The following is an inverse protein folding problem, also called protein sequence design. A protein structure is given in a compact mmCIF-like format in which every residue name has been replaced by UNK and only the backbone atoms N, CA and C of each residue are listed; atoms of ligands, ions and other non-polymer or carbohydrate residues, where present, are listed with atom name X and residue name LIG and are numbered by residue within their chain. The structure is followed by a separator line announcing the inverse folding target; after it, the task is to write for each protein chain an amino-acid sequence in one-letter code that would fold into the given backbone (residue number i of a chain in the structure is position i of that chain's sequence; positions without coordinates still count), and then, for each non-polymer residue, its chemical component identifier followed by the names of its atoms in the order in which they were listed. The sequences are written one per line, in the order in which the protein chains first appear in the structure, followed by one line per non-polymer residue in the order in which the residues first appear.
data_IF_144774746894
#
_entry.id   IF_144774746894
#
_cell.length_a   1.000
_cell.length_b   1.000
_cell.length_c   1.000
_cell.angle_alpha   90.00
_cell.angle_beta   90.00
_cell.angle_gamma   90.00
#
_symmetry.space_group_name_H-M   'P 1'
#
loop_
_entity.id
_entity.type
_entity.pdbx_description
1 polymer ?
#
# COMPACT_ATOMS: atom_id res chain seq x y z
N UNK A 1 -11.74 -1.77 44.86
CA UNK A 1 -11.77 -3.07 43.93
C UNK A 1 -12.61 -2.73 42.40
N UNK A 2 -13.19 -1.92 42.17
CA UNK A 2 -13.80 -2.02 40.82
C UNK A 2 -12.58 -0.84 39.55
N UNK A 3 -11.84 -0.27 40.40
CA UNK A 3 -10.67 0.46 39.78
C UNK A 3 -9.47 -0.72 39.16
N UNK A 4 -8.92 -1.81 39.92
CA UNK A 4 -8.87 -2.77 39.70
C UNK A 4 -9.07 -3.99 38.79
N UNK A 5 -10.26 -3.80 38.34
CA UNK A 5 -10.87 -4.75 37.84
C UNK A 5 -11.22 -3.78 36.56
N UNK A 6 -11.46 -2.61 36.22
CA UNK A 6 -11.53 -1.61 34.82
C UNK A 6 -10.03 -1.44 34.66
N UNK A 7 -8.87 -1.15 35.21
CA UNK A 7 -7.48 -1.45 34.85
C UNK A 7 -7.21 -2.96 34.51
N UNK A 8 -7.75 -4.22 34.93
CA UNK A 8 -7.22 -5.55 34.11
C UNK A 8 -8.09 -5.52 33.17
N UNK A 9 -9.58 -4.53 32.36
CA UNK A 9 -10.61 -4.96 31.61
C UNK A 9 -9.63 -4.43 30.30
N UNK A 10 -9.14 -2.81 30.89
CA UNK A 10 -8.52 -2.09 29.94
C UNK A 10 -7.05 -2.77 29.32
N UNK A 11 -6.04 -3.62 30.54
CA UNK A 11 -5.17 -4.13 29.85
C UNK A 11 -4.87 -4.92 29.15
N UNK A 12 -6.67 -5.91 29.32
CA UNK A 12 -6.79 -7.31 28.17
C UNK A 12 -7.36 -6.39 26.93
N UNK A 13 -8.23 -5.83 27.13
CA UNK A 13 -8.38 -4.52 25.35
C UNK A 13 -7.28 -4.04 25.06
N UNK A 14 -6.28 -4.17 25.29
CA UNK A 14 -4.78 -3.65 24.60
C UNK A 14 -4.27 -4.85 24.89
N UNK A 15 -4.18 -5.80 24.92
CA UNK A 15 -3.18 -7.14 25.25
C UNK A 15 -2.42 -7.59 23.76
N UNK A 16 -3.27 -7.32 23.12
CA UNK A 16 -2.80 -7.51 21.17
C UNK A 16 -1.65 -6.12 20.45
N UNK A 17 -1.59 -5.09 21.44
CA UNK A 17 -1.05 -4.28 20.91
C UNK A 17 0.67 -4.01 21.81
N UNK A 18 1.48 -3.55 20.87
CA UNK A 18 2.99 -3.89 20.97
C UNK A 18 2.58 -1.96 21.78
N UNK A 19 3.32 -1.91 23.27
CA UNK A 19 3.32 -1.21 23.78
C UNK A 19 4.17 0.24 23.49
N UNK A 20 3.68 1.24 23.33
CA UNK A 20 3.90 2.59 23.09
C UNK A 20 3.33 3.63 23.85
N UNK A 21 4.21 4.79 23.41
CA UNK A 21 3.35 6.22 24.61
C UNK A 21 2.20 6.69 24.08
N UNK A 22 1.94 6.38 22.83
CA UNK A 22 -0.06 6.35 22.11
C UNK A 22 -0.43 5.40 22.65
N UNK A 23 -0.17 4.46 22.86
CA UNK A 23 -1.11 3.20 23.85
C UNK A 23 -1.28 3.25 25.24
N UNK A 24 0.27 4.12 25.54
CA UNK A 24 -0.22 4.14 26.93
C UNK A 24 -1.16 5.53 27.59
N UNK A 25 -1.31 6.50 26.79
CA UNK A 25 -1.98 7.72 27.05
C UNK A 25 -3.57 6.94 26.77
N UNK A 26 -3.85 6.41 25.90
CA UNK A 26 -4.96 5.80 25.40
C UNK A 26 -5.43 5.35 25.96
N UNK A 27 -5.09 4.11 26.90
CA UNK A 27 -5.12 3.10 28.25
C UNK A 27 -5.67 4.28 28.84
N UNK A 28 -4.73 5.42 29.67
CA UNK A 28 -5.16 5.86 30.57
C UNK A 28 -6.38 7.19 30.04
N UNK A 29 -6.92 7.19 28.84
CA UNK A 29 -8.09 8.12 28.76
C UNK A 29 -9.14 7.48 28.89
N UNK A 30 -9.14 6.09 28.17
CA UNK A 30 -10.24 5.21 28.40
C UNK A 30 -10.24 4.83 29.61
N UNK A 31 -9.55 4.45 30.47
CA UNK A 31 -9.53 4.45 32.10
C UNK A 31 -10.23 5.43 32.70
N UNK A 32 -10.04 6.45 32.69
CA UNK A 32 -10.36 7.62 32.90
C UNK A 32 -11.66 7.69 32.16
N UNK A 33 -12.74 8.14 31.46
CA UNK A 33 -14.07 7.72 30.61
C UNK A 33 -14.59 6.50 31.35
N UNK A 34 -14.11 5.42 31.61
CA UNK A 34 -14.57 4.83 31.85
C UNK A 34 -15.04 4.39 33.30
N UNK A 35 -14.00 5.04 34.74
CA UNK A 35 -14.10 5.91 35.87
C UNK A 35 -15.31 6.31 36.24
N UNK A 36 -15.40 7.52 35.32
CA UNK A 36 -16.34 8.49 35.24
C UNK A 36 -17.60 7.70 34.99
N UNK A 37 -18.02 7.20 34.00
CA UNK A 37 -19.51 6.86 33.57
C UNK A 37 -19.83 5.76 34.90
N UNK A 38 -18.72 4.92 35.30
CA UNK A 38 -19.36 4.11 36.31
C UNK A 38 -19.39 5.18 37.65
N UNK A 39 -18.72 6.19 38.03
CA UNK A 39 -19.37 7.09 39.10
C UNK A 39 -20.77 7.34 38.71
N UNK A 40 -20.97 8.20 37.12
CA UNK A 40 -22.03 8.84 36.89
C UNK A 40 -23.65 7.39 37.11
N UNK A 41 -23.15 6.51 36.58
CA UNK A 41 -24.17 5.17 37.34
C UNK A 41 -24.74 5.01 38.59
N UNK A 42 -23.84 4.72 39.01
CA UNK A 42 -23.71 4.37 40.46
C UNK A 42 -24.40 5.94 41.50
N UNK A 43 -24.17 7.24 41.02
CA UNK A 43 -25.03 8.54 41.26
C UNK A 43 -26.37 8.42 41.10
N UNK A 44 -26.99 7.39 39.87
CA UNK A 44 -28.04 7.41 38.94
C UNK A 44 -28.84 6.02 40.30
N UNK A 45 -27.79 5.66 41.13
CA UNK A 45 -28.45 4.57 41.79
C UNK A 45 -28.48 3.12 41.50
N UNK A 46 -27.55 2.98 40.53
CA UNK A 46 -26.99 1.49 39.98
C UNK A 46 -26.20 1.14 40.76
N UNK A 47 -26.22 -0.67 41.35
CA UNK A 47 -25.44 -1.12 41.69
C UNK A 47 -23.80 -1.30 41.19
N UNK A 48 -22.67 -1.10 41.81
CA UNK A 48 -21.26 -0.68 41.27
C UNK A 48 -21.24 -1.75 40.43
N UNK A 49 -21.63 -3.14 40.75
CA UNK A 49 -21.48 -4.03 39.40
C UNK A 49 -22.50 -4.04 38.28
N UNK A 50 -23.48 -3.60 38.17
CA UNK A 50 -24.18 -3.34 37.24
C UNK A 50 -24.17 -2.08 36.75
N UNK A 51 -23.27 -1.30 37.28
CA UNK A 51 -22.87 -0.03 36.88
C UNK A 51 -21.88 -0.38 35.83
N UNK A 52 -20.65 -1.22 36.58
CA UNK A 52 -19.53 -1.73 35.61
C UNK A 52 -19.76 -2.56 34.58
N UNK A 53 -20.91 -3.32 34.50
CA UNK A 53 -21.33 -4.22 33.54
C UNK A 53 -21.80 -3.35 32.28
N UNK A 54 -22.27 -2.28 32.99
CA UNK A 54 -23.43 -1.50 31.89
C UNK A 54 -22.23 -0.22 31.30
N UNK A 55 -21.14 0.13 31.98
CA UNK A 55 -20.04 1.30 30.92
C UNK A 55 -19.54 0.43 30.26
N UNK A 56 -19.02 -1.34 30.35
CA UNK A 56 -18.02 -1.96 29.44
C UNK A 56 -18.81 -2.92 27.95
N UNK A 57 -20.12 -2.71 28.62
CA UNK A 57 -20.81 -3.03 27.19
C UNK A 57 -21.03 -2.07 25.95
N UNK A 58 -20.64 -1.51 25.77
CA UNK A 58 -20.31 -0.63 24.17
C UNK A 58 -18.81 -0.71 23.76
N UNK A 59 -17.50 -1.50 24.66
CA UNK A 59 -16.61 -1.75 23.84
C UNK A 59 -15.81 -2.79 23.88
N UNK A 60 -16.31 -3.23 22.84
CA UNK A 60 -15.94 -4.56 22.01
C UNK A 60 -14.59 -4.77 21.73
N UNK A 61 -13.59 -3.22 21.17
CA UNK A 61 -12.61 -3.23 20.95
C UNK A 61 -11.93 -2.22 21.03
N UNK A 62 -10.68 -1.36 20.80
CA UNK A 62 -10.40 -0.21 20.55
C UNK A 62 -9.22 0.06 19.51
N UNK A 63 -9.50 -1.00 18.15
CA UNK A 63 -9.23 -1.29 17.09
C UNK A 63 -9.27 0.01 16.18
N UNK A 64 -10.23 1.13 16.53
CA UNK A 64 -10.46 1.80 15.57
C UNK A 64 -10.41 3.10 16.54
N UNK A 65 -9.86 3.57 17.89
CA UNK A 65 -9.18 4.41 18.96
C UNK A 65 -7.89 4.52 18.19
N UNK A 66 -7.29 3.55 18.12
CA UNK A 66 -5.71 3.62 17.62
C UNK A 66 -5.72 4.56 16.40
N UNK A 67 -4.72 6.01 16.66
CA UNK A 67 -4.18 6.68 15.48
C UNK A 67 -3.96 5.86 14.26
N UNK A 68 -4.54 6.28 13.30
CA UNK A 68 -4.33 5.55 11.85
C UNK A 68 -4.68 4.22 11.24
N UNK A 69 -5.63 3.63 12.49
CA UNK A 69 -6.69 2.80 11.83
C UNK A 69 -7.54 3.16 11.14
N UNK A 70 -8.12 3.07 10.12
CA UNK A 70 -9.09 3.57 9.49
C UNK A 70 -9.62 2.17 8.73
N UNK A 71 -11.23 2.18 8.73
CA UNK A 71 -12.44 1.46 8.38
C UNK A 71 -12.37 1.96 6.92
N UNK A 72 -11.89 0.56 5.79
CA UNK A 72 -11.84 1.01 4.42
C UNK A 72 -12.56 -0.43 4.19
N UNK A 73 -13.25 -0.20 2.35
CA UNK A 73 -13.58 -1.40 2.12
C UNK A 73 -12.21 -2.14 1.25
N UNK A 74 -11.97 -3.05 1.95
CA UNK A 74 -10.81 -3.94 1.15
C UNK A 74 -11.42 -4.53 0.15
N UNK A 75 -12.08 -5.19 -0.07
CA UNK A 75 -12.45 -6.22 -1.60
C UNK A 75 -12.49 -5.07 -2.85
N UNK A 76 -13.66 -3.87 -2.40
CA UNK A 76 -14.00 -2.42 -3.79
C UNK A 76 -12.17 -2.27 -3.86
N UNK A 77 -10.91 -1.83 -2.84
CA UNK A 77 -10.41 -1.22 -3.22
C UNK A 77 -8.84 -2.03 -3.95
N UNK A 78 -9.11 -3.69 -3.51
CA UNK A 78 -8.58 -4.43 -4.56
C UNK A 78 -8.71 -4.66 -5.80
N UNK A 79 -9.71 -4.67 -5.93
CA UNK A 79 -10.30 -5.05 -7.04
C UNK A 79 -10.62 -2.95 -7.95
N UNK A 80 -10.06 -2.13 -7.75
CA UNK A 80 -9.48 -0.98 -8.07
C UNK A 80 -8.13 -0.99 -8.53
N UNK A 81 -7.35 -1.63 -7.45
CA UNK A 81 -5.90 -1.64 -7.33
C UNK A 81 -5.67 -2.65 -8.97
N UNK A 82 -6.48 -3.81 -8.45
CA UNK A 82 -6.12 -4.71 -9.40
C UNK A 82 -6.47 -4.34 -11.13
N UNK A 83 -7.31 -3.62 -11.08
CA UNK A 83 -7.90 -2.89 -12.54
C UNK A 83 -6.79 -2.04 -12.59
N UNK A 84 -6.42 -1.05 -11.86
CA UNK A 84 -5.16 -0.16 -12.23
C UNK A 84 -3.93 -0.86 -12.89
N UNK A 85 -3.63 -2.20 -12.16
CA UNK A 85 -2.18 -2.65 -12.36
C UNK A 85 -2.42 -3.37 -13.97
N UNK A 86 -3.68 -4.14 -14.04
CA UNK A 86 -4.11 -4.94 -14.96
C UNK A 86 -3.95 -3.76 -16.50
N UNK A 87 -4.30 -2.22 -16.34
CA UNK A 87 -4.02 -0.99 -17.15
C UNK A 87 -2.88 -0.97 -17.69
N UNK A 88 -2.09 -0.86 -16.58
CA UNK A 88 -0.84 -0.07 -16.46
C UNK A 88 0.28 -1.40 -17.04
N UNK A 89 0.20 -2.68 -17.14
CA UNK A 89 0.94 -4.14 -17.78
C UNK A 89 0.13 -4.07 -19.09
N UNK A 90 -0.82 -4.01 -19.23
CA UNK A 90 -1.15 -3.84 -21.00
C UNK A 90 -0.74 -2.31 -21.41
N UNK A 91 -0.57 -1.25 -21.21
CA UNK A 91 -0.16 -0.01 -21.48
C UNK A 91 1.66 -0.43 -22.25
N UNK A 92 1.98 -0.59 -20.98
CA UNK A 92 3.85 -1.29 -20.91
C UNK A 92 4.02 -2.22 -22.04
N UNK A 93 3.27 -3.22 -21.82
CA UNK A 93 2.84 -4.28 -23.01
C UNK A 93 2.98 -3.61 -24.36
N UNK A 94 1.76 -3.07 -24.76
CA UNK A 94 1.42 -2.49 -25.91
C UNK A 94 3.20 -1.44 -26.49
N UNK A 95 3.46 -0.81 -25.48
CA UNK A 95 5.28 0.30 -25.46
C UNK A 95 5.78 -1.03 -26.29
N UNK A 96 5.70 -1.98 -25.81
CA UNK A 96 7.13 -3.25 -25.87
C UNK A 96 7.07 -3.69 -27.24
N UNK A 97 5.98 -3.41 -27.81
CA UNK A 97 5.41 -4.12 -28.98
C UNK A 97 6.60 -3.97 -30.36
N UNK A 98 6.50 -2.59 -30.77
CA UNK A 98 7.82 -2.24 -31.62
C UNK A 98 9.12 -2.24 -31.27
N UNK A 99 9.77 -2.85 -30.03
CA UNK A 99 10.71 -3.16 -29.56
C UNK A 99 10.60 -4.60 -30.15
N UNK A 100 9.69 -5.88 -30.18
CA UNK A 100 9.89 -7.37 -30.75
C UNK A 100 10.35 -7.20 -32.28
N UNK A 101 9.78 -6.05 -33.32
CA UNK A 101 10.59 -6.13 -34.72
C UNK A 101 12.15 -6.11 -34.75
N UNK A 102 12.52 -6.03 -33.45
CA UNK A 102 14.05 -5.40 -33.86
C UNK A 102 14.47 -6.74 -33.30
N UNK A 103 14.08 -7.80 -32.96
CA UNK A 103 14.17 -9.10 -32.30
C UNK A 103 15.05 -9.11 -30.91
N UNK A 104 15.00 -7.82 -29.96
CA UNK A 104 15.31 -7.60 -28.98
C UNK A 104 14.84 -7.29 -27.74
N UNK A 105 14.68 -8.09 -26.82
CA UNK A 105 13.05 -8.38 -25.97
C UNK A 105 12.11 -8.97 -26.36
N UNK A 106 12.38 -9.68 -27.08
CA UNK A 106 10.98 -10.42 -27.39
C UNK A 106 10.58 -11.50 -26.03
N UNK A 107 11.95 -12.12 -24.92
CA UNK A 107 11.44 -12.41 -23.38
C UNK A 107 10.83 -11.67 -23.11
N UNK A 108 10.89 -10.13 -23.04
CA UNK A 108 10.21 -9.36 -22.20
C UNK A 108 9.08 -9.16 -22.51
N UNK A 109 8.72 -9.13 -23.59
CA UNK A 109 7.79 -8.98 -24.74
C UNK A 109 6.97 -9.53 -24.49
N UNK A 110 6.86 -11.36 -24.44
CA UNK A 110 6.20 -12.41 -23.86
C UNK A 110 5.98 -12.22 -22.36
N UNK A 111 7.07 -12.36 -21.28
CA UNK A 111 6.58 -12.54 -19.94
C UNK A 111 6.05 -11.40 -19.81
N UNK A 112 5.49 -9.87 -19.90
CA UNK A 112 4.83 -8.79 -20.18
C UNK A 112 3.34 -9.55 -20.74
N UNK A 113 2.91 -10.24 -21.71
CA UNK A 113 1.96 -10.56 -22.02
C UNK A 113 1.72 -11.93 -21.01
N UNK A 114 1.84 -12.76 -20.66
CA UNK A 114 1.78 -13.66 -19.43
C UNK A 114 1.46 -12.53 -18.24
N UNK A 115 2.29 -12.21 -17.77
CA UNK A 115 1.94 -11.17 -16.37
C UNK A 115 0.27 -10.33 -17.01
N UNK A 116 -0.01 -9.72 -18.23
CA UNK A 116 -1.16 -9.07 -18.04
C UNK A 116 -2.07 -9.96 -17.99
N UNK A 117 -2.02 -11.22 -18.53
CA UNK A 117 -3.19 -12.20 -18.69
C UNK A 117 -2.95 -12.76 -17.46
N UNK A 118 -2.48 -12.72 -16.59
CA UNK A 118 -2.65 -13.38 -15.08
C UNK A 118 -3.23 -12.10 -14.38
N UNK A 119 -3.24 -11.35 -14.51
CA UNK A 119 -3.27 -10.06 -13.92
C UNK A 119 -4.50 -10.04 -14.46
N UNK A 120 -4.94 -10.06 -15.56
CA UNK A 120 -6.47 -10.61 -16.36
C UNK A 120 -7.27 -11.06 -15.54
N UNK A 121 -6.60 -12.62 -15.52
CA UNK A 121 -7.65 -13.71 -14.96
C UNK A 121 -7.87 -13.56 -13.14
N UNK A 122 -7.16 -12.98 -12.68
CA UNK A 122 -7.03 -12.31 -10.95
C UNK A 122 -8.24 -11.66 -11.07
N UNK A 123 -8.06 -10.54 -12.26
CA UNK A 123 -9.32 -9.51 -11.89
C UNK A 123 -10.57 -10.27 -12.19
N UNK A 124 -10.80 -11.02 -13.30
CA UNK A 124 -11.97 -11.79 -13.50
C UNK A 124 -12.64 -12.71 -12.42
N UNK A 125 -11.75 -13.32 -11.92
CA UNK A 125 -11.78 -14.07 -10.49
C UNK A 125 -12.24 -13.21 -9.21
N UNK A 126 -11.93 -12.41 -9.48
CA UNK A 126 -12.49 -11.81 -8.24
C UNK A 126 -13.68 -10.92 -8.30
N UNK A 127 -13.93 -10.80 -9.54
CA UNK A 127 -15.06 -10.45 -10.11
C UNK A 127 -16.24 -11.38 -9.94
N UNK A 128 -16.11 -12.65 -10.00
CA UNK A 128 -16.98 -13.43 -10.11
C UNK A 128 -16.89 -14.48 -8.56
N UNK A 129 -16.16 -14.02 -7.65
CA UNK A 129 -16.01 -14.56 -6.64
C UNK A 129 -16.43 -13.52 -5.55
N UNK A 130 -16.41 -12.46 -5.94
CA UNK A 130 -17.33 -10.93 -5.30
C UNK A 130 -18.88 -11.44 -5.29
N UNK A 131 -19.79 -11.73 -4.62
CA UNK A 131 -20.85 -11.30 -4.02
C UNK A 131 -21.15 -9.97 -3.72
N UNK A 132 -22.95 -9.31 -3.90
CA UNK A 132 -22.26 -7.63 -3.27
C UNK A 132 -22.08 -7.73 -1.83
N UNK A 133 -22.60 -8.89 -1.40
CA UNK A 133 -22.63 -9.09 0.84
C UNK A 133 -21.29 -8.74 0.94
N UNK A 134 -20.10 -9.45 0.43
CA UNK A 134 -18.74 -9.41 0.21
C UNK A 134 -18.16 -8.61 -0.29
N UNK A 135 -18.86 -7.09 -1.19
CA UNK A 135 -17.91 -6.03 -1.19
C UNK A 135 -17.68 -5.12 -0.45
N UNK A 136 -18.86 -5.34 0.61
CA UNK A 136 -18.69 -4.45 2.03
C UNK A 136 -18.12 -4.56 3.28
N UNK A 137 -17.39 -5.19 3.03
CA UNK A 137 -16.39 -6.18 4.34
C UNK A 137 -15.52 -4.98 4.52
N UNK A 138 -15.52 -4.33 5.85
CA UNK A 138 -14.64 -3.02 6.48
C UNK A 138 -13.79 -3.77 6.85
N UNK A 139 -12.67 -3.73 6.60
CA UNK A 139 -11.41 -3.76 7.50
C UNK A 139 -10.59 -3.20 8.10
N UNK A 140 -9.96 -2.86 9.41
CA UNK A 140 -9.18 -1.83 9.72
C UNK A 140 -7.81 -2.18 9.18
N UNK A 141 -7.72 -1.07 8.76
CA UNK A 141 -5.82 -0.77 8.17
C UNK A 141 -5.59 0.28 8.49
N UNK A 142 -4.57 0.23 8.94
CA UNK A 142 -3.30 1.70 9.49
C UNK A 142 -3.15 2.02 8.18
N UNK A 143 -3.53 3.49 7.85
CA UNK A 143 -3.23 4.10 6.53
C UNK A 143 -1.77 5.14 6.73
N UNK A 144 -1.47 5.46 7.91
CA UNK A 144 0.20 6.45 8.34
C UNK A 144 0.86 5.47 7.92
N UNK A 145 1.12 4.23 8.08
CA UNK A 145 2.81 3.25 7.13
C UNK A 145 2.43 3.64 5.54
N UNK A 146 1.47 3.43 4.89
CA UNK A 146 1.28 3.80 3.88
C UNK A 146 1.72 4.74 3.01
N UNK A 147 1.28 5.92 3.51
CA UNK A 147 1.43 7.02 2.99
C UNK A 147 3.28 7.76 3.47
N UNK A 148 3.47 7.13 4.73
CA UNK A 148 5.27 7.95 4.79
C UNK A 148 5.51 6.66 3.58
N UNK A 149 5.38 5.90 3.08
CA UNK A 149 6.46 5.36 2.35
C UNK A 149 6.40 5.57 1.05
N UNK A 150 4.83 6.72 0.19
CA UNK A 150 4.80 6.91 -0.81
C UNK A 150 6.52 7.97 -1.26
N UNK A 151 6.58 8.79 -0.59
CA UNK A 151 7.60 9.87 -1.11
C UNK A 151 9.05 8.97 -0.73
N UNK A 152 9.10 7.92 -0.30
CA UNK A 152 10.24 7.27 -0.28
C UNK A 152 10.33 5.76 -1.28
N UNK A 153 9.39 5.57 -1.52
CA UNK A 153 9.59 4.62 -3.33
C UNK A 153 9.90 5.54 -4.78
N UNK A 154 9.56 6.51 -4.40
CA UNK A 154 9.95 7.68 -5.93
C UNK A 154 11.12 7.53 -5.40
N UNK A 155 11.99 8.22 -4.05
CA UNK A 155 13.02 8.29 -4.17
C UNK A 155 14.15 7.00 -4.40
N UNK A 156 13.69 5.85 -3.91
CA UNK A 156 14.30 4.96 -4.25
C UNK A 156 14.19 4.12 -5.62
N UNK A 157 13.63 4.58 -6.58
CA UNK A 157 13.00 4.20 -7.57
C UNK A 157 14.00 4.89 -8.87
N UNK A 158 13.86 6.47 -8.28
CA UNK A 158 15.04 7.61 -8.85
C UNK A 158 16.38 7.09 -8.74
N UNK A 159 17.00 7.28 -7.73
CA UNK A 159 18.43 6.12 -7.20
C UNK A 159 18.36 4.98 -8.22
N UNK A 160 17.51 3.76 -7.80
CA UNK A 160 17.70 2.96 -9.06
C UNK A 160 17.92 3.08 -10.47
N UNK A 161 17.04 3.90 -10.96
CA UNK A 161 17.45 4.34 -12.41
C UNK A 161 18.49 5.05 -12.72
N UNK A 162 18.82 6.19 -11.80
CA UNK A 162 19.95 6.61 -11.92
C UNK A 162 21.21 5.37 -12.21
N UNK A 163 21.36 5.03 -11.33
CA UNK A 163 22.47 3.61 -11.12
C UNK A 163 22.29 2.81 -12.68
N UNK A 164 21.25 2.55 -12.98
CA UNK A 164 21.25 1.78 -14.22
C UNK A 164 21.46 2.40 -15.23
N UNK A 165 21.29 3.57 -15.37
CA UNK A 165 21.26 4.61 -16.12
C UNK A 165 23.39 4.55 -16.56
N UNK A 166 23.42 5.09 -14.96
CA UNK A 166 25.44 4.67 -14.97
C UNK A 166 25.88 3.33 -15.73
N UNK A 167 25.64 2.64 -14.85
CA UNK A 167 25.88 1.36 -15.72
C UNK A 167 25.81 1.09 -17.27
N UNK A 168 25.03 1.51 -18.07
CA UNK A 168 24.39 1.67 -19.46
C UNK A 168 25.77 2.05 -20.15
N UNK A 169 25.76 3.45 -19.14
CA UNK A 169 27.01 4.62 -19.96
C UNK A 169 27.98 3.96 -19.77
N UNK A 170 28.50 3.34 -18.97
CA UNK A 170 29.92 2.80 -18.49
C UNK A 170 30.04 1.58 -19.30
N UNK A 171 29.10 0.35 -19.67
CA UNK A 171 29.70 -0.53 -20.18
C UNK A 171 29.28 0.22 -21.95
N UNK A 172 28.65 0.82 -22.37
CA UNK A 172 28.31 1.42 -23.60
C UNK A 172 29.67 2.67 -24.15
N UNK A 173 30.08 3.06 -23.31
CA UNK A 173 30.75 4.82 -23.47
C UNK A 173 31.64 4.21 -22.33
N UNK A 174 32.04 3.67 -21.46
CA UNK A 174 32.97 3.75 -20.43
C UNK A 174 34.71 3.87 -21.01
N UNK A 175 34.77 3.12 -21.98
CA UNK A 175 36.43 3.40 -22.89
C UNK A 175 35.98 4.25 -23.44
N UNK A 176 35.12 4.89 -24.35
CA UNK A 176 35.63 6.11 -24.52
C UNK A 176 35.33 7.47 -23.99
N UNK A 177 34.70 7.46 -23.02
CA UNK A 177 34.77 8.35 -22.14
C UNK A 177 36.10 8.41 -21.14
N UNK A 178 36.56 7.14 -20.88
CA UNK A 178 37.89 6.94 -20.53
C UNK A 178 39.34 7.50 -21.45
N UNK A 179 38.80 7.26 -22.12
CA UNK A 179 39.92 7.56 -23.23
C UNK A 179 40.07 8.93 -24.25
N UNK A 180 39.02 9.40 -23.68
CA UNK A 180 38.25 11.02 -24.48
C UNK A 180 38.36 10.58 -26.25
N UNK A 181 37.78 9.74 -26.92
CA UNK A 181 37.17 9.42 -28.14
C UNK A 181 35.92 10.49 -28.18
N UNK A 182 35.86 10.65 -29.26
CA UNK A 182 34.78 11.31 -30.28
C UNK A 182 33.42 10.06 -30.09
N UNK A 183 32.18 10.15 -29.99
CA UNK A 183 31.02 9.22 -29.87
C UNK A 183 30.56 9.23 -30.72
N UNK A 184 31.39 7.86 -31.82
CA UNK A 184 30.41 8.00 -33.19
C UNK A 184 29.33 6.82 -33.16
N UNK A 185 28.31 7.42 -33.66
CA UNK A 185 26.68 6.65 -34.34
C UNK A 185 26.76 6.75 -35.37
N UNK A 186 27.32 5.61 -35.85
CA UNK A 186 27.50 5.15 -37.56
C UNK A 186 26.60 4.44 -38.44
N UNK A 187 25.23 4.81 -37.49
CA UNK A 187 24.23 4.93 -38.18
C UNK A 187 22.99 4.65 -37.80
N UNK A 188 21.57 4.05 -38.59
CA UNK A 188 20.43 4.37 -37.56
C UNK A 188 20.06 3.46 -36.74
N UNK A 189 20.14 2.24 -37.03
CA UNK A 189 20.21 0.78 -36.25
C UNK A 189 21.22 1.24 -35.18
N UNK A 190 22.16 1.89 -35.02
CA UNK A 190 23.02 1.99 -33.71
C UNK A 190 22.26 2.85 -32.49
N UNK A 191 21.56 4.07 -33.32
CA UNK A 191 21.06 4.67 -32.37
C UNK A 191 19.82 4.33 -32.08
N UNK A 192 18.45 3.47 -33.01
CA UNK A 192 17.83 2.49 -32.18
C UNK A 192 18.27 1.59 -31.37
N UNK A 193 19.10 1.21 -31.66
CA UNK A 193 19.91 0.26 -29.94
C UNK A 193 20.19 0.75 -28.92
N UNK A 194 20.54 1.81 -28.86
CA UNK A 194 20.59 3.22 -28.15
C UNK A 194 19.67 3.25 -27.33
N UNK A 195 18.51 3.72 -28.04
CA UNK A 195 17.44 4.37 -27.24
C UNK A 195 16.64 3.10 -26.59
N UNK A 196 16.41 1.51 -27.50
CA UNK A 196 16.21 0.72 -26.78
C UNK A 196 16.62 0.86 -25.34
N UNK A 197 17.94 0.61 -24.81
CA UNK A 197 18.74 0.56 -23.80
C UNK A 197 18.37 0.90 -22.35
N UNK A 198 18.30 2.55 -23.32
CA UNK A 198 17.79 3.53 -22.11
C UNK A 198 16.24 3.55 -21.98
N UNK A 199 15.44 3.23 -22.96
CA UNK A 199 14.22 2.87 -22.36
C UNK A 199 13.79 1.45 -21.30
N UNK A 200 14.20 0.48 -21.64
CA UNK A 200 13.97 -0.56 -20.89
C UNK A 200 13.89 0.13 -19.42
N UNK A 201 14.81 0.45 -18.60
CA UNK A 201 14.72 0.68 -17.12
C UNK A 201 13.47 1.74 -16.72
N UNK A 202 12.67 2.60 -17.78
CA UNK A 202 11.79 3.38 -17.70
C UNK A 202 10.24 2.52 -17.39
N UNK A 203 10.17 1.44 -18.18
CA UNK A 203 9.22 0.21 -18.01
C UNK A 203 9.03 -0.08 -16.48
N UNK A 204 9.93 -0.25 -15.44
CA UNK A 204 10.03 0.31 -14.17
C UNK A 204 8.68 1.20 -12.94
N UNK A 205 9.01 2.04 -14.53
CA UNK A 205 7.80 3.26 -13.69
C UNK A 205 6.52 3.09 -13.12
N UNK A 206 6.13 1.56 -13.74
CA UNK A 206 4.42 1.42 -13.27
C UNK A 206 4.50 1.17 -11.69
N UNK A 207 6.07 0.22 -10.90
CA UNK A 207 5.82 0.28 -9.79
C UNK A 207 5.82 1.58 -8.81
N UNK A 208 7.13 2.75 -9.05
CA UNK A 208 5.81 3.76 -8.12
C UNK A 208 4.72 4.51 -8.72
N UNK A 209 4.23 4.05 -9.51
CA UNK A 209 2.65 4.40 -10.22
C UNK A 209 2.02 3.53 -9.54
N UNK A 210 1.57 2.37 -9.66
CA UNK A 210 1.27 1.51 -8.58
C UNK A 210 0.72 1.96 -7.30
N UNK A 211 1.66 2.36 -6.74
CA UNK A 211 1.79 2.50 -5.17
C UNK A 211 1.06 3.91 -5.05
N UNK A 212 1.67 5.04 -5.83
CA UNK A 212 1.32 6.48 -5.72
C UNK A 212 -0.56 5.90 -5.80
N UNK A 213 -0.84 5.67 -6.77
CA UNK A 213 -2.81 5.24 -7.21
C UNK A 213 -2.93 4.30 -5.64
N UNK A 214 -2.29 3.28 -5.66
CA UNK A 214 -2.96 2.92 -3.88
C UNK A 214 -2.69 3.36 -3.02
N UNK A 215 -2.04 4.50 -2.75
CA UNK A 215 -2.70 5.20 -1.54
C UNK A 215 -3.50 6.64 -2.21
N UNK A 216 -3.71 6.59 -3.59
CA UNK A 216 -5.01 7.63 -4.07
C UNK A 216 -6.15 6.94 -3.64
N UNK A 217 -6.29 5.66 -4.24
CA UNK A 217 -7.32 4.98 -3.90
C UNK A 217 -7.67 4.46 -2.58
N UNK A 218 -6.76 4.33 -1.65
CA UNK A 218 -6.97 4.17 0.03
C UNK A 218 -7.90 5.19 0.84
N UNK A 219 -7.48 6.75 0.12
CA UNK A 219 -8.35 8.06 0.85
C UNK A 219 -9.69 8.08 0.49
N UNK A 220 -9.50 7.35 -1.09
CA UNK A 220 -11.62 7.67 -1.55
C UNK A 220 -12.22 6.42 -0.70
N UNK A 221 -12.06 5.56 -0.46
CA UNK A 221 -12.55 4.34 0.24
C UNK A 221 -12.68 4.25 1.73
N UNK A 222 -11.84 5.73 2.87
CA UNK A 222 -11.75 5.78 3.71
C UNK A 222 -14.00 6.15 4.15
N UNK A 223 -14.39 5.22 4.88
CA UNK A 223 -15.42 5.25 5.48
C UNK A 223 -15.62 6.17 6.54
N UNK A 224 -15.83 7.73 6.06
CA UNK A 224 -15.88 8.95 6.97
C UNK A 224 -17.12 8.67 7.98
N UNK A 225 -16.36 8.56 9.17
CA UNK A 225 -17.02 8.10 10.10
C UNK A 225 -17.88 9.54 10.99
#
# INVERSE_FOLDING_TARGET
MIKKELSNYVERLFSNYKQSQEIQEMKEEILTNLEAKVEDYVEQGMSRDEAFDQAVKHIDSVDFMIDGNHRIYVNRYLTELIQTALIYSLLIWIITIPARIMFKGVLLNEALMFVSMMVGVIYLFMIWRTNDETRDTVSIVNIKYVFKWKRKIWLIWLMFIIAILVTIIALRFGSDLWFWRPVHISGPYQLAELLYSFSYPFISIAIPLLFNKACSILGKYEVNS
#
